data_IF_798588264328
#
_entry.id   IF_798588264328
#
_cell.length_a   1.000
_cell.length_b   1.000
_cell.length_c   1.000
_cell.angle_alpha   90.00
_cell.angle_beta   90.00
_cell.angle_gamma   90.00
#
_symmetry.space_group_name_H-M   'P 1'
#
loop_
_entity.id
_entity.type
_entity.pdbx_description
1 polymer ?
#
# COMPACT_ATOMS: atom_id res chain seq x y z
N UNK A 1 -3.93 22.10 -1.23
CA UNK A 1 -4.86 21.15 -1.83
C UNK A 1 -4.21 20.10 -1.09
N UNK A 2 -5.32 19.34 0.26
CA UNK A 2 -4.42 18.05 0.04
C UNK A 2 -5.55 16.99 -1.34
N UNK A 3 -4.74 16.19 -1.39
CA UNK A 3 -5.18 15.42 -2.30
C UNK A 3 -6.22 14.25 -1.41
N UNK A 4 -7.29 13.63 -1.73
CA UNK A 4 -8.23 13.25 -0.87
C UNK A 4 -7.60 11.45 -0.82
N UNK A 5 -6.54 11.20 -0.26
CA UNK A 5 -6.04 10.52 -0.20
C UNK A 5 -6.29 9.36 0.94
N UNK A 6 -7.10 8.34 0.02
CA UNK A 6 -8.27 7.15 0.93
C UNK A 6 -7.21 6.05 0.80
N UNK A 7 -7.90 5.07 1.91
CA UNK A 7 -6.54 3.41 2.18
C UNK A 7 -7.82 2.45 2.08
N UNK A 8 -7.77 1.42 1.49
CA UNK A 8 -8.50 0.42 1.48
C UNK A 8 -8.04 -1.14 1.41
N UNK A 9 -8.30 -2.32 1.49
CA UNK A 9 -7.31 -2.97 1.71
C UNK A 9 -7.62 -3.89 0.07
N UNK A 10 -6.58 -4.39 -0.26
CA UNK A 10 -5.64 -4.53 -1.14
C UNK A 10 -6.87 -6.08 -2.17
N UNK A 11 -7.40 -5.77 -3.13
CA UNK A 11 -8.58 -7.07 -4.10
C UNK A 11 -7.07 -7.47 -5.05
N UNK A 12 -7.45 -8.57 -5.24
CA UNK A 12 -6.87 -9.19 -6.81
C UNK A 12 -7.31 -8.62 -8.08
N UNK A 13 -7.57 -7.29 -8.06
CA UNK A 13 -7.71 -6.66 -9.04
C UNK A 13 -7.04 -5.25 -8.88
N UNK A 14 -6.42 -5.04 -7.79
CA UNK A 14 -5.08 -4.79 -8.17
C UNK A 14 -3.79 -4.77 -8.17
N UNK A 15 -3.48 -6.20 -8.29
CA UNK A 15 -2.23 -6.54 -8.94
C UNK A 15 -1.55 -5.88 -9.44
N UNK A 16 -1.88 -6.03 -10.49
CA UNK A 16 -0.85 -5.01 -11.90
C UNK A 16 -0.33 -3.95 -11.46
N UNK A 17 -2.15 -3.19 -11.24
CA UNK A 17 -1.82 -1.78 -10.66
C UNK A 17 -0.07 -1.34 -9.27
N UNK A 18 -0.15 -2.78 -8.67
CA UNK A 18 0.63 -2.61 -7.46
C UNK A 18 2.25 -3.44 -7.99
N UNK A 19 1.77 -3.98 -8.81
CA UNK A 19 3.29 -4.48 -9.46
C UNK A 19 3.92 -3.14 -10.27
N UNK A 20 3.15 -2.32 -11.04
CA UNK A 20 3.58 -1.44 -12.03
C UNK A 20 4.37 0.21 -10.40
N UNK A 21 3.74 -0.04 -9.58
CA UNK A 21 4.31 0.52 -8.78
C UNK A 21 5.38 0.00 -8.00
N UNK A 22 5.91 -0.91 -7.91
CA UNK A 22 7.01 -1.69 -7.85
C UNK A 22 7.93 -1.33 -8.95
N UNK A 23 7.75 -1.15 -10.12
CA UNK A 23 8.49 -1.18 -11.47
C UNK A 23 8.98 0.20 -11.23
N UNK A 24 7.98 0.93 -10.47
CA UNK A 24 8.48 2.47 -10.52
C UNK A 24 9.50 2.99 -9.62
N UNK A 25 10.00 2.33 -8.63
CA UNK A 25 10.43 2.41 -7.69
C UNK A 25 12.22 1.14 -7.87
N UNK A 26 12.00 0.80 -8.61
CA UNK A 26 13.02 0.34 -9.18
C UNK A 26 13.73 0.60 -10.66
N UNK A 27 15.30 0.58 -10.45
CA UNK A 27 16.44 -0.20 -9.57
C UNK A 27 16.57 0.66 -8.28
N UNK A 28 15.95 1.69 -7.77
CA UNK A 28 16.65 2.77 -6.88
C UNK A 28 16.13 2.28 -5.31
N UNK A 29 14.90 1.53 -5.57
CA UNK A 29 14.67 1.52 -3.79
C UNK A 29 14.17 -0.60 -3.89
N UNK A 30 14.30 -1.06 -5.04
CA UNK A 30 13.95 -2.42 -4.94
C UNK A 30 14.93 -3.03 -6.37
N UNK A 31 15.56 -4.01 -5.86
CA UNK A 31 15.73 -5.13 -6.88
C UNK A 31 15.24 -5.37 -8.00
N UNK A 32 15.47 -6.09 -9.69
CA UNK A 32 14.74 -6.23 -10.37
C UNK A 32 13.90 -8.08 -9.59
N UNK A 33 14.89 -8.25 -9.47
CA UNK A 33 14.93 -9.76 -8.75
C UNK A 33 13.45 -9.94 -7.50
N UNK A 34 13.65 -8.98 -6.64
CA UNK A 34 12.76 -9.01 -5.89
C UNK A 34 11.01 -8.94 -6.12
N UNK A 35 11.13 -8.45 -7.86
CA UNK A 35 9.27 -8.06 -8.58
C UNK A 35 8.86 -9.63 -8.52
N UNK A 36 9.74 -10.65 -8.28
CA UNK A 36 9.15 -12.23 -8.49
C UNK A 36 8.35 -12.33 -7.02
N UNK A 37 9.47 -11.79 -6.25
CA UNK A 37 8.72 -12.47 -4.27
C UNK A 37 7.80 -11.53 -4.24
N UNK A 38 7.79 -10.08 -4.61
CA UNK A 38 6.51 -9.31 -4.46
C UNK A 38 5.25 -9.82 -5.01
N UNK A 39 5.17 -10.29 -6.36
CA UNK A 39 4.49 -10.84 -7.37
C UNK A 39 3.75 -11.73 -6.25
N UNK A 40 4.40 -12.75 -5.90
CA UNK A 40 4.13 -14.12 -5.16
C UNK A 40 3.23 -13.73 -3.54
N UNK A 41 3.82 -13.02 -2.99
CA UNK A 41 3.48 -12.20 -2.02
C UNK A 41 2.14 -11.94 -2.09
N UNK A 42 1.56 -10.46 -3.26
CA UNK A 42 0.58 -10.30 -3.27
C UNK A 42 -0.83 -11.14 -3.84
N UNK A 43 -0.25 -12.78 -4.65
CA UNK A 43 -1.17 -13.81 -4.46
C UNK A 43 -1.35 -14.63 -3.52
N UNK A 44 -0.51 -14.95 -2.59
CA UNK A 44 -0.53 -15.58 -1.48
C UNK A 44 -0.66 -15.09 0.11
N UNK A 45 -0.49 -13.36 0.22
CA UNK A 45 -0.84 -12.88 1.46
C UNK A 45 -2.11 -13.34 2.12
N UNK A 46 -1.84 -13.85 3.64
CA UNK A 46 -2.98 -13.82 4.41
C UNK A 46 -2.77 -12.53 5.03
N UNK A 47 -1.44 -11.30 5.27
CA UNK A 47 -1.26 -10.31 5.93
C UNK A 47 -2.48 -9.27 5.65
N UNK A 48 -2.93 -8.45 6.58
CA UNK A 48 -3.16 -7.32 6.31
C UNK A 48 -2.27 -6.41 5.42
N UNK A 49 -2.97 -6.38 4.24
CA UNK A 49 -2.75 -5.71 3.08
C UNK A 49 -3.45 -4.51 2.45
N UNK A 50 -3.03 -3.26 2.20
CA UNK A 50 -3.53 -2.23 2.03
C UNK A 50 -3.09 -1.32 0.57
N UNK A 51 -4.48 -0.69 0.00
CA UNK A 51 -3.72 0.38 -1.21
C UNK A 51 -3.70 1.67 -1.02
N UNK A 52 -3.26 2.70 -1.38
CA UNK A 52 -3.46 4.14 -1.19
C UNK A 52 -4.26 4.45 -2.57
N UNK A 53 -5.41 5.28 -2.65
CA UNK A 53 -6.10 5.23 -3.72
C UNK A 53 -6.04 7.28 -3.28
N UNK A 54 -6.46 7.86 -5.28
CA UNK A 54 -6.52 9.23 -4.84
C UNK A 54 -8.06 8.85 -5.62
N UNK A 55 -9.01 10.40 -6.15
CA UNK A 55 -9.48 10.17 -6.49
C UNK A 55 -8.52 10.93 -7.90
N UNK A 56 -8.98 9.85 -9.35
CA UNK A 56 -8.35 10.10 -10.71
C UNK A 56 -9.77 11.31 -11.43
N UNK A 57 -8.95 12.84 -11.48
CA UNK A 57 -9.44 13.43 -12.61
C UNK A 57 -9.85 13.39 -13.59
N UNK A 58 -10.36 12.57 -14.60
CA UNK A 58 -11.00 12.60 -15.77
C UNK A 58 -11.67 13.68 -15.94
N UNK A 59 -11.39 14.37 -17.01
CA UNK A 59 -11.96 15.27 -17.85
C UNK A 59 -12.47 14.66 -18.49
N UNK A 60 -14.12 14.54 -18.16
CA UNK A 60 -14.49 13.89 -19.33
C UNK A 60 -15.28 12.37 -19.28
N UNK A 61 -15.32 11.50 -18.19
CA UNK A 61 -15.48 10.36 -17.57
C UNK A 61 -16.75 10.69 -16.22
N UNK A 62 -18.00 10.34 -16.45
CA UNK A 62 -19.16 10.27 -15.63
C UNK A 62 -18.97 9.76 -14.52
N UNK A 63 -17.56 8.59 -14.14
CA UNK A 63 -17.25 7.83 -12.97
C UNK A 63 -16.06 8.39 -12.57
N UNK A 64 -15.81 9.18 -11.56
CA UNK A 64 -14.23 8.75 -10.70
C UNK A 64 -14.02 7.46 -10.79
N UNK A 65 -12.73 6.77 -11.48
CA UNK A 65 -11.95 5.70 -11.42
C UNK A 65 -11.31 5.91 -9.79
N UNK A 66 -11.17 5.16 -8.79
CA UNK A 66 -9.76 5.55 -8.34
C UNK A 66 -8.45 5.09 -8.33
N UNK A 67 -7.73 6.02 -8.69
CA UNK A 67 -5.96 5.84 -9.07
C UNK A 67 -5.51 5.29 -7.77
N UNK A 68 -4.47 3.97 -7.85
CA UNK A 68 -4.17 3.16 -6.76
C UNK A 68 -2.78 3.91 -6.91
N UNK A 69 -2.38 4.45 -5.99
CA UNK A 69 -0.70 5.60 -6.00
C UNK A 69 -0.06 4.53 -4.75
N UNK A 70 -0.68 3.65 -4.43
CA UNK A 70 0.65 3.55 -2.85
C UNK A 70 -0.14 2.00 -2.62
N UNK A 71 0.75 1.16 -2.00
CA UNK A 71 0.55 -0.30 -1.91
C UNK A 71 1.40 -0.21 -0.49
N UNK A 72 0.52 -1.22 0.33
CA UNK A 72 1.56 -2.17 1.37
C UNK A 72 0.64 -2.54 3.05
N UNK A 73 1.41 -3.08 3.37
CA UNK A 73 1.03 -4.24 4.86
C UNK A 73 1.67 -3.80 5.93
N UNK A 74 1.23 -4.65 6.87
CA UNK A 74 1.91 -5.10 7.84
C UNK A 74 1.63 -6.27 8.53
N UNK A 75 2.34 -7.44 9.69
CA UNK A 75 2.55 -8.46 10.33
C UNK A 75 2.71 -8.24 11.52
N UNK A 76 1.78 -8.63 12.42
CA UNK A 76 1.96 -9.33 13.96
C UNK A 76 3.09 -10.62 14.07
N UNK A 77 3.93 -10.05 14.89
CA UNK A 77 4.89 -11.68 15.78
C UNK A 77 4.43 -11.42 17.04
N UNK A 78 5.15 -12.61 17.82
CA UNK A 78 5.01 -12.85 19.44
C UNK A 78 3.92 -12.52 19.62
N UNK A 79 2.81 -12.86 19.47
CA UNK A 79 1.38 -12.95 19.79
C UNK A 79 0.90 -11.37 19.66
N UNK A 80 1.26 -10.88 18.83
CA UNK A 80 0.57 -9.36 18.85
C UNK A 80 1.32 -8.19 18.86
N UNK A 81 2.28 -8.65 19.89
CA UNK A 81 3.22 -7.38 20.99
C UNK A 81 4.36 -6.92 19.57
N UNK A 82 4.40 -7.48 18.98
CA UNK A 82 5.76 -7.11 17.80
C UNK A 82 4.93 -7.06 16.70
N UNK A 83 5.03 -5.86 15.94
CA UNK A 83 4.68 -5.21 14.71
C UNK A 83 6.05 -5.27 13.32
N UNK A 84 5.45 -5.53 11.98
CA UNK A 84 6.51 -4.94 11.11
C UNK A 84 5.88 -5.00 9.80
N UNK A 85 6.42 -4.09 9.04
CA UNK A 85 5.48 -3.71 7.54
C UNK A 85 5.80 -4.80 6.53
N UNK A 86 4.99 -4.81 5.72
CA UNK A 86 5.79 -5.71 4.58
C UNK A 86 5.53 -4.57 3.15
N UNK A 87 6.23 -4.67 2.34
CA UNK A 87 6.10 -4.18 1.30
C UNK A 87 5.53 -2.67 1.25
N UNK A 88 5.84 -1.87 1.45
CA UNK A 88 5.19 -0.72 1.72
C UNK A 88 6.38 0.55 0.57
N UNK A 89 5.04 1.03 -0.15
CA UNK A 89 6.12 1.53 -1.28
C UNK A 89 4.69 2.94 -2.02
N UNK A 90 5.37 3.71 -2.57
CA UNK A 90 4.60 4.76 -3.28
C UNK A 90 4.74 4.97 -4.80
N UNK A 91 3.99 5.09 -5.46
CA UNK A 91 4.43 5.20 -7.26
C UNK A 91 5.59 6.27 -7.17
N UNK A 92 6.73 6.14 -8.17
CA UNK A 92 7.85 7.47 -7.81
C UNK A 92 6.86 8.52 -8.25
N UNK A 93 6.38 8.90 -9.10
CA UNK A 93 5.54 9.86 -9.64
C UNK A 93 4.71 10.87 -8.11
N UNK A 94 4.24 10.18 -7.34
CA UNK A 94 3.22 10.07 -5.96
C UNK A 94 4.38 10.37 -4.90
N UNK A 95 6.24 10.83 -5.05
CA UNK A 95 6.88 10.56 -3.72
C UNK A 95 6.89 12.34 -3.48
N UNK A 96 7.23 12.90 -2.14
CA UNK A 96 7.18 14.29 -2.05
C UNK A 96 5.69 14.72 -1.45
N UNK A 97 4.61 14.13 -1.99
CA UNK A 97 3.42 14.30 -1.51
C UNK A 97 2.47 14.25 -0.23
N UNK A 98 3.35 13.54 0.80
CA UNK A 98 2.79 13.40 1.98
C UNK A 98 2.05 11.59 1.81
N UNK A 99 2.35 10.79 0.82
CA UNK A 99 1.54 9.92 0.36
C UNK A 99 2.30 8.69 1.33
N UNK A 100 3.46 8.65 1.29
CA UNK A 100 4.11 7.60 2.53
C UNK A 100 3.90 7.66 3.50
N UNK A 101 3.69 9.17 3.85
CA UNK A 101 3.62 9.82 5.60
C UNK A 101 2.32 9.05 5.96
N UNK A 102 0.98 9.15 4.84
CA UNK A 102 -0.01 8.80 5.36
C UNK A 102 -0.68 7.65 4.78
N UNK A 103 0.37 6.30 3.92
CA UNK A 103 0.37 4.97 4.29
C UNK A 103 0.75 4.62 5.46
N UNK A 104 2.02 5.18 6.20
CA UNK A 104 2.74 4.87 7.69
C UNK A 104 1.65 4.87 8.65
N UNK A 105 1.16 6.36 9.14
CA UNK A 105 0.30 6.74 10.12
C UNK A 105 -1.40 5.34 9.93
N UNK A 106 -1.68 5.35 8.58
CA UNK A 106 -2.66 3.85 8.86
C UNK A 106 -2.71 3.01 9.20
N UNK A 107 -1.63 2.55 8.74
CA UNK A 107 -0.80 1.05 9.19
C UNK A 107 -1.00 1.28 11.03
N UNK A 108 0.20 2.36 11.27
CA UNK A 108 0.18 1.99 12.71
C UNK A 108 -1.13 1.69 13.33
N UNK A 109 -1.84 3.33 12.80
CA UNK A 109 -3.09 3.55 13.64
C UNK A 109 -3.71 2.14 14.00
N UNK A 110 -3.67 1.27 12.73
CA UNK A 110 -4.54 -0.25 12.96
C UNK A 110 -3.93 -1.35 13.75
N UNK A 111 -2.57 -1.34 13.61
CA UNK A 111 -1.64 -1.97 14.68
C UNK A 111 -2.19 -2.04 16.15
N UNK A 112 -1.94 -0.43 16.62
CA UNK A 112 -2.27 -0.19 17.82
C UNK A 112 -3.77 -0.78 18.07
N UNK A 113 -4.87 -0.78 17.60
CA UNK A 113 -6.42 -0.97 17.32
C UNK A 113 -6.23 -2.36 17.45
N UNK A 114 -5.47 -3.15 16.55
CA UNK A 114 -5.39 -4.85 16.69
C UNK A 114 -4.42 -5.29 18.32
N UNK A 115 -3.75 -4.70 18.76
CA UNK A 115 -2.60 -4.71 19.86
C UNK A 115 -3.72 -4.37 21.10
N UNK A 116 -4.67 -3.84 21.52
CA UNK A 116 -5.25 -3.09 22.30
C UNK A 116 -6.49 -4.26 22.43
N UNK A 117 -6.89 -4.92 21.11
CA UNK A 117 -8.38 -5.86 21.30
C UNK A 117 -7.64 -7.30 21.76
N UNK A 118 -6.38 -7.24 21.73
CA UNK A 118 -6.26 -8.82 22.34
C UNK A 118 -5.50 -8.90 23.79
N UNK A 119 -5.10 -7.65 24.64
CA UNK A 119 -4.91 -7.32 25.82
C UNK A 119 -6.11 -7.45 26.88
#
# INVERSE_FOLDING_TARGET
MTADLRLRRYRPTDFAPCLAIFDSNTPKYFAAHERADFAQFLQTTTEPYFVVTRDADRQGESKATEQIIGCGGYFLRDGGTVAGFSWGMVAHEYHGIGAGRFLMMARLQRICQETTAQS
#
